data_IF_629403681647
#
_entry.id   IF_629403681647
#
_cell.length_a   1.000
_cell.length_b   1.000
_cell.length_c   1.000
_cell.angle_alpha   90.00
_cell.angle_beta   90.00
_cell.angle_gamma   90.00
#
_symmetry.space_group_name_H-M   'P 1'
#
loop_
_entity.id
_entity.type
_entity.pdbx_description
1 polymer ?
#
# COMPACT_ATOMS: atom_id res chain seq x y z
N UNK A 1 13.42 -27.09 -3.84
CA UNK A 1 11.95 -26.39 -2.74
C UNK A 1 11.01 -26.21 -3.35
N UNK A 2 9.64 -26.87 -2.66
CA UNK A 2 8.52 -26.82 -2.44
C UNK A 2 8.03 -25.29 -2.71
N UNK A 3 7.15 -24.90 -3.72
CA UNK A 3 6.69 -23.60 -3.74
C UNK A 3 5.57 -24.33 -2.24
N UNK A 4 5.19 -23.79 -1.32
CA UNK A 4 3.68 -24.25 -0.98
C UNK A 4 3.48 -22.73 -1.54
N UNK A 5 2.16 -22.39 -2.01
CA UNK A 5 1.23 -22.09 -2.46
C UNK A 5 0.84 -21.24 -0.77
N UNK A 6 0.42 -20.08 -0.51
CA UNK A 6 0.21 -19.45 0.69
C UNK A 6 1.08 -19.25 1.84
N UNK A 7 2.21 -19.79 1.79
CA UNK A 7 3.20 -19.47 2.54
C UNK A 7 3.55 -17.68 3.57
N UNK A 8 2.82 -17.85 4.92
CA UNK A 8 2.93 -16.57 5.51
C UNK A 8 4.56 -15.99 5.47
N UNK A 9 4.52 -14.69 5.17
CA UNK A 9 6.22 -14.43 5.10
C UNK A 9 5.75 -12.98 5.89
N UNK A 10 4.60 -12.56 6.26
CA UNK A 10 4.43 -11.45 7.13
C UNK A 10 3.46 -11.57 7.57
N UNK A 11 3.38 -10.95 8.88
CA UNK A 11 1.84 -10.43 9.80
C UNK A 11 1.51 -9.43 10.69
N UNK A 12 0.20 -9.18 10.37
CA UNK A 12 -0.20 -7.95 11.29
C UNK A 12 -1.04 -8.24 12.39
N UNK A 13 -0.79 -8.56 14.16
CA UNK A 13 -1.61 -8.77 14.49
C UNK A 13 -2.39 -7.54 15.23
N UNK A 14 -3.61 -6.84 15.10
CA UNK A 14 -4.03 -5.74 16.19
C UNK A 14 -3.44 -4.87 15.67
N UNK A 15 -2.82 -4.49 14.60
CA UNK A 15 -1.60 -3.21 14.66
C UNK A 15 -2.95 -1.54 14.27
N UNK A 16 -2.85 -0.80 14.93
CA UNK A 16 -3.11 0.36 15.18
C UNK A 16 -1.67 1.30 15.41
N UNK A 17 -2.02 3.00 14.55
CA UNK A 17 -1.50 3.81 14.51
C UNK A 17 -2.27 5.39 15.09
N UNK A 18 -2.14 5.50 15.79
CA UNK A 18 -2.92 7.26 16.09
C UNK A 18 -1.96 8.23 15.74
N UNK A 19 -2.32 9.06 15.29
CA UNK A 19 -1.54 10.69 15.33
C UNK A 19 -2.17 11.24 15.97
N UNK A 20 -2.07 12.52 17.04
CA UNK A 20 -2.90 13.30 17.62
C UNK A 20 -4.27 12.86 18.35
N UNK A 21 -4.13 11.74 18.99
CA UNK A 21 -5.34 11.05 19.13
C UNK A 21 -6.60 10.25 18.00
N UNK A 22 -5.85 10.66 16.99
CA UNK A 22 -6.89 10.45 15.39
C UNK A 22 -6.26 8.85 15.03
N UNK A 23 -7.19 8.40 15.29
CA UNK A 23 -6.89 6.49 14.63
C UNK A 23 -6.47 7.00 12.67
N UNK A 24 -5.43 6.74 12.37
CA UNK A 24 -4.72 6.30 10.84
C UNK A 24 -5.15 4.70 10.43
N UNK A 25 -4.74 4.41 11.63
CA UNK A 25 -4.90 2.61 11.47
C UNK A 25 -5.36 2.46 12.42
N UNK A 26 -6.32 1.33 12.29
CA UNK A 26 -6.88 0.35 13.47
C UNK A 26 -7.39 -0.71 13.60
N UNK A 27 -6.90 -1.28 14.38
CA UNK A 27 -7.19 -3.01 14.49
C UNK A 27 -6.70 -3.83 12.75
N UNK A 28 -5.96 -3.25 12.68
CA UNK A 28 -5.26 -4.44 11.60
C UNK A 28 -4.64 -5.21 11.60
N UNK A 29 -5.36 -5.94 11.49
CA UNK A 29 -4.71 -8.14 11.16
C UNK A 29 -5.21 -8.44 9.45
N UNK A 30 -3.94 -8.78 9.27
CA UNK A 30 -3.28 -9.08 7.80
C UNK A 30 -2.05 -10.19 7.92
N UNK A 31 -2.24 -11.09 7.02
CA UNK A 31 -0.97 -11.85 6.55
C UNK A 31 -1.18 -11.33 4.74
N UNK A 32 0.58 -11.39 4.69
CA UNK A 32 1.24 -11.64 3.68
C UNK A 32 1.73 -13.00 3.31
N UNK A 33 1.37 -13.54 1.89
CA UNK A 33 1.78 -14.53 1.38
C UNK A 33 3.15 -14.48 0.44
N UNK A 34 4.17 -15.57 0.58
CA UNK A 34 4.74 -15.79 -0.31
C UNK A 34 4.81 -15.50 -1.97
N UNK A 35 4.82 -14.53 -3.01
CA UNK A 35 4.77 -14.33 -4.11
C UNK A 35 3.32 -13.43 -4.37
N UNK A 36 2.34 -12.90 -3.52
CA UNK A 36 1.36 -12.06 -3.35
C UNK A 36 2.05 -10.79 -3.94
N UNK A 37 0.87 -10.38 -5.17
CA UNK A 37 0.77 -8.58 -5.23
C UNK A 37 -0.43 -8.01 -4.81
N UNK A 38 0.04 -7.24 -3.82
CA UNK A 38 -0.74 -6.80 -2.88
C UNK A 38 -1.40 -5.30 -3.61
N UNK A 39 -1.75 -5.02 -4.05
CA UNK A 39 -2.41 -3.71 -4.39
C UNK A 39 -3.35 -2.74 -3.44
N UNK A 40 -2.36 -1.44 -2.94
CA UNK A 40 -3.31 -1.05 -1.80
C UNK A 40 -3.51 0.52 -2.34
N UNK A 41 -5.04 0.70 -1.92
CA UNK A 41 -6.08 1.32 -2.48
C UNK A 41 -6.26 2.46 -0.88
N UNK A 42 -7.14 3.86 -1.87
CA UNK A 42 -7.57 4.17 -0.39
C UNK A 42 -7.44 5.93 -0.56
N UNK A 43 -7.89 6.84 -0.15
CA UNK A 43 -7.85 8.13 0.22
C UNK A 43 -7.00 8.39 0.54
N UNK A 44 -6.49 10.18 -0.10
CA UNK A 44 -5.76 10.79 0.43
C UNK A 44 -5.20 10.64 2.30
N UNK A 45 -4.90 10.02 3.42
CA UNK A 45 -4.82 10.24 4.44
C UNK A 45 -5.26 8.98 5.26
N UNK A 46 -5.60 8.20 4.32
CA UNK A 46 -6.30 7.07 5.11
C UNK A 46 -5.37 6.11 5.50
N UNK A 47 -3.57 6.50 5.55
CA UNK A 47 -2.95 5.32 6.43
C UNK A 47 -2.42 4.27 5.50
N UNK A 48 -2.13 4.38 4.20
CA UNK A 48 -1.76 3.72 3.29
C UNK A 48 -0.07 3.92 3.61
N UNK A 49 0.66 5.64 3.73
CA UNK A 49 1.63 5.64 3.75
C UNK A 49 2.15 4.94 5.03
N UNK A 50 1.48 5.12 5.95
CA UNK A 50 1.63 4.88 7.25
C UNK A 50 1.82 3.28 7.62
N UNK A 51 1.64 2.45 6.70
CA UNK A 51 0.90 0.74 6.62
C UNK A 51 2.80 0.82 6.25
N UNK A 52 2.48 0.89 4.99
CA UNK A 52 4.37 0.79 4.09
C UNK A 52 5.59 0.90 4.92
N UNK A 53 5.46 2.25 6.16
CA UNK A 53 6.28 2.74 7.39
C UNK A 53 6.64 1.56 8.05
N UNK A 54 5.23 1.03 8.62
CA UNK A 54 5.09 0.42 9.50
C UNK A 54 5.96 -1.25 9.07
N UNK A 55 5.37 -1.65 7.62
CA UNK A 55 5.84 -3.21 6.90
C UNK A 55 7.64 -3.22 7.02
N UNK A 56 8.41 -1.60 6.19
CA UNK A 56 9.25 -1.42 6.43
C UNK A 56 10.30 -1.23 7.74
N UNK A 57 9.32 -1.20 9.21
CA UNK A 57 9.73 -1.28 10.22
C UNK A 57 10.45 0.01 10.29
N UNK A 58 10.15 1.22 9.56
CA UNK A 58 10.73 2.86 9.92
C UNK A 58 9.61 3.00 11.02
N UNK A 59 8.40 2.89 11.08
CA UNK A 59 7.73 3.45 11.87
C UNK A 59 7.10 2.50 12.95
N UNK A 60 8.24 2.34 14.04
CA UNK A 60 7.89 1.32 15.01
C UNK A 60 6.75 1.63 16.28
N UNK A 61 6.43 3.12 16.57
CA UNK A 61 5.60 3.33 17.44
C UNK A 61 4.03 3.15 16.94
N UNK A 62 3.55 2.20 17.34
CA UNK A 62 2.15 1.75 17.37
C UNK A 62 1.80 0.79 18.04
N UNK A 63 0.65 0.28 18.09
CA UNK A 63 -0.41 -0.80 19.14
C UNK A 63 -0.57 -2.17 18.27
N UNK A 64 -0.23 -3.25 18.98
CA UNK A 64 -0.28 -4.36 18.41
C UNK A 64 1.06 -4.83 17.99
N UNK A 65 1.60 -6.09 17.03
CA UNK A 65 2.89 -6.68 16.92
C UNK A 65 2.64 -7.02 14.99
N UNK A 66 3.87 -7.12 14.83
CA UNK A 66 4.17 -7.25 13.47
C UNK A 66 5.47 -8.40 13.17
N UNK A 67 5.07 -9.58 12.40
CA UNK A 67 5.95 -10.69 13.07
C UNK A 67 6.77 -10.84 11.05
N UNK A 68 8.13 -10.89 10.89
CA UNK A 68 8.41 -11.10 9.81
C UNK A 68 9.04 -12.55 9.61
N UNK A 69 8.79 -13.66 9.19
CA UNK A 69 9.20 -15.12 8.94
C UNK A 69 10.84 -14.92 8.88
N UNK A 70 11.67 -15.63 9.49
CA UNK A 70 12.93 -15.65 9.42
C UNK A 70 13.38 -15.97 8.16
N UNK A 71 14.50 -15.62 7.46
CA UNK A 71 15.53 -15.55 6.21
C UNK A 71 14.89 -14.81 4.67
N UNK A 72 13.68 -13.76 5.44
CA UNK A 72 12.84 -12.68 4.94
C UNK A 72 13.76 -11.28 5.31
N UNK A 73 13.39 -10.52 4.06
CA UNK A 73 13.89 -9.22 4.44
C UNK A 73 12.39 -7.96 4.13
N UNK A 74 12.34 -6.91 4.19
CA UNK A 74 11.75 -5.75 3.71
C UNK A 74 12.62 -4.81 2.95
N UNK A 75 11.91 -4.78 1.83
CA UNK A 75 12.35 -3.46 1.57
C UNK A 75 11.46 -2.34 0.85
N UNK A 76 12.03 -1.07 1.05
CA UNK A 76 10.99 0.06 0.77
C UNK A 76 11.24 1.13 0.00
N UNK A 77 10.60 1.05 -1.27
CA UNK A 77 11.17 2.27 -2.31
C UNK A 77 9.90 3.50 -1.76
N UNK A 78 10.37 5.20 -1.95
CA UNK A 78 9.40 5.85 -1.26
C UNK A 78 8.95 6.70 -2.51
N UNK A 79 7.40 7.14 -2.48
CA UNK A 79 6.74 7.92 -3.61
C UNK A 79 8.03 9.29 -4.21
N UNK A 80 8.64 9.88 -3.03
CA UNK A 80 9.39 11.13 -3.51
C UNK A 80 11.05 10.77 -3.56
N UNK A 81 11.64 10.74 -4.66
CA UNK A 81 13.29 10.47 -4.43
C UNK A 81 13.23 11.73 -3.02
N UNK A 82 14.77 11.06 -2.73
CA UNK A 82 14.98 12.04 -1.55
C UNK A 82 16.13 12.77 -2.63
N UNK A 83 16.03 14.09 -2.40
CA UNK A 83 17.08 15.18 -3.30
C UNK A 83 18.05 14.83 -2.91
N UNK A 84 19.29 14.81 -3.28
CA UNK A 84 20.50 15.42 -2.77
C UNK A 84 20.61 16.85 -3.03
N UNK A 85 20.36 17.48 -1.92
CA UNK A 85 20.57 19.69 -1.22
C UNK A 85 21.93 19.64 -2.64
N UNK A 86 23.18 19.00 -2.59
CA UNK A 86 24.15 19.50 -3.00
C UNK A 86 24.30 19.85 -4.93
N UNK A 87 23.22 18.54 -5.34
CA UNK A 87 23.11 18.95 -6.79
C UNK A 87 22.43 20.01 -7.39
N UNK A 88 22.96 20.69 -8.25
CA UNK A 88 21.58 21.26 -9.25
C UNK A 88 20.56 20.26 -9.63
N UNK A 89 19.40 21.61 -10.01
CA UNK A 89 18.14 21.28 -10.40
C UNK A 89 18.60 20.55 -11.83
N UNK A 90 19.11 20.96 -12.84
CA UNK A 90 19.80 20.29 -13.54
C UNK A 90 20.52 18.77 -13.50
N UNK A 91 21.01 18.52 -12.72
CA UNK A 91 21.36 17.31 -12.37
C UNK A 91 20.95 16.18 -11.78
N UNK A 92 19.40 16.88 -10.93
CA UNK A 92 18.70 15.82 -10.38
C UNK A 92 17.54 15.53 -12.06
N UNK A 93 17.35 16.24 -12.36
CA UNK A 93 16.51 16.21 -13.62
C UNK A 93 17.37 15.29 -15.02
N UNK A 94 18.55 15.46 -15.21
CA UNK A 94 19.39 14.59 -15.84
C UNK A 94 19.59 13.10 -14.76
N UNK A 95 19.50 12.68 -13.79
CA UNK A 95 19.16 11.54 -13.34
C UNK A 95 18.12 10.95 -13.34
N UNK A 96 16.61 11.62 -13.42
CA UNK A 96 15.80 11.18 -13.45
C UNK A 96 15.25 10.64 -14.97
N UNK A 97 15.60 11.97 -15.91
CA UNK A 97 15.68 12.07 -17.44
C UNK A 97 15.72 10.56 -18.27
N UNK A 98 16.61 9.50 -17.37
CA UNK A 98 17.45 9.02 -17.90
C UNK A 98 16.79 7.68 -18.16
N UNK A 99 15.50 7.69 -17.65
CA UNK A 99 14.91 6.02 -17.64
C UNK A 99 12.80 6.40 -17.97
N UNK A 100 12.68 7.47 -19.02
CA UNK A 100 11.12 7.83 -18.65
C UNK A 100 9.88 7.05 -19.63
N UNK A 101 10.53 6.09 -20.90
CA UNK A 101 9.36 5.80 -21.59
C UNK A 101 9.57 4.21 -22.23
N UNK A 102 10.80 3.44 -21.70
CA UNK A 102 10.94 2.03 -21.27
C UNK A 102 10.91 1.21 -20.38
N UNK A 103 10.01 2.31 -19.43
CA UNK A 103 10.50 1.43 -18.20
C UNK A 103 9.43 0.87 -17.16
N UNK A 104 8.06 1.37 -17.90
CA UNK A 104 7.11 0.75 -17.31
C UNK A 104 6.80 -0.70 -17.47
N UNK A 105 6.56 -1.09 -18.98
CA UNK A 105 6.59 -2.71 -18.80
C UNK A 105 7.80 -3.35 -18.38
N UNK A 106 9.14 -2.94 -18.52
CA UNK A 106 9.99 -3.75 -17.83
C UNK A 106 10.09 -3.67 -16.13
N UNK A 107 8.84 -2.79 -15.42
CA UNK A 107 8.77 -2.77 -14.21
C UNK A 107 7.65 -3.82 -13.86
N UNK A 108 6.89 -3.79 -15.03
CA UNK A 108 5.53 -4.64 -14.67
C UNK A 108 6.07 -6.57 -14.77
N UNK A 109 6.78 -6.16 -16.13
CA UNK A 109 7.37 -7.83 -16.31
C UNK A 109 8.35 -8.47 -15.37
N UNK A 110 9.24 -7.27 -14.48
CA UNK A 110 10.11 -7.22 -13.21
C UNK A 110 9.57 -7.99 -12.12
N UNK A 111 7.77 -6.92 -12.16
CA UNK A 111 7.43 -7.56 -10.67
C UNK A 111 6.35 -8.91 -10.79
N UNK A 112 5.76 -9.17 -12.51
CA UNK A 112 5.54 -10.76 -12.60
C UNK A 112 6.42 -11.37 -12.52
N UNK A 113 7.71 -11.43 -12.40
CA UNK A 113 8.55 -12.34 -12.46
C UNK A 113 9.14 -12.68 -10.93
N UNK A 114 8.83 -11.17 -10.35
CA UNK A 114 9.46 -11.16 -8.60
C UNK A 114 8.97 -12.66 -8.20
N UNK A 115 9.57 -13.33 -7.52
CA UNK A 115 9.34 -14.92 -6.87
C UNK A 115 8.90 -13.96 -5.16
N UNK A 116 9.03 -13.10 -5.06
CA UNK A 116 8.29 -12.22 -3.64
C UNK A 116 7.31 -11.64 -3.44
N UNK A 117 6.44 -11.31 -2.22
CA UNK A 117 5.80 -10.72 -2.21
C UNK A 117 6.18 -9.17 -2.95
N UNK A 118 4.72 -8.51 -3.39
CA UNK A 118 4.84 -7.03 -3.58
C UNK A 118 4.14 -6.27 -2.78
N UNK A 119 4.20 -4.99 -2.01
CA UNK A 119 3.04 -4.33 -1.84
C UNK A 119 3.20 -3.29 -2.86
N UNK A 120 2.38 -2.08 -3.40
CA UNK A 120 1.96 -1.45 -4.09
C UNK A 120 1.07 -0.69 -4.06
N UNK A 121 1.58 0.91 -4.04
CA UNK A 121 0.49 1.95 -3.98
C UNK A 121 0.16 2.96 -5.37
N UNK A 122 -0.54 2.19 -6.38
CA UNK A 122 -0.69 2.45 -7.16
C UNK A 122 -2.36 3.70 -7.89
N UNK A 123 -2.48 4.60 -8.21
CA UNK A 123 -3.31 5.43 -9.30
C UNK A 123 -3.70 4.40 -10.24
N UNK A 124 -2.89 4.10 -11.06
CA UNK A 124 -3.09 3.25 -12.39
C UNK A 124 -4.01 2.28 -12.20
N UNK A 125 -5.02 2.27 -12.64
CA UNK A 125 -6.25 0.97 -12.68
C UNK A 125 -5.75 -0.52 -13.53
N UNK A 126 -4.83 -0.09 -14.38
CA UNK A 126 -4.21 -1.06 -16.03
C UNK A 126 -3.51 -1.40 -15.28
N UNK A 127 -2.28 -1.00 -14.40
CA UNK A 127 -1.10 -1.38 -14.04
C UNK A 127 -1.70 -2.46 -12.67
N UNK A 128 -2.31 -1.94 -12.00
CA UNK A 128 -2.95 -2.96 -10.94
C UNK A 128 -3.72 -4.44 -11.67
N UNK A 129 -4.61 -3.95 -12.45
CA UNK A 129 -5.30 -5.33 -12.91
C UNK A 129 -5.04 -6.31 -13.81
N UNK A 130 -3.67 -5.74 -14.02
CA UNK A 130 -2.19 -6.69 -14.40
C UNK A 130 -1.45 -7.49 -13.28
N UNK A 131 -1.18 -6.69 -12.39
CA UNK A 131 0.06 -7.08 -11.57
C UNK A 131 -0.72 -7.59 -10.25
N UNK A 132 -2.10 -6.98 -9.87
CA UNK A 132 -2.41 -7.27 -8.33
C UNK A 132 -2.98 -8.56 -8.02
N UNK A 133 -2.42 -9.48 -7.32
CA UNK A 133 -3.55 -10.78 -6.83
C UNK A 133 -4.27 -10.80 -5.91
N UNK A 134 -4.39 -8.86 -4.69
CA UNK A 134 -5.03 -9.34 -3.82
C UNK A 134 -4.68 -7.43 -3.89
N UNK A 135 -6.24 -6.76 -3.56
CA UNK A 135 -6.23 -5.52 -2.97
C UNK A 135 -6.58 -5.46 -1.90
N UNK A 136 -6.02 -4.63 -0.96
CA UNK A 136 -6.05 -4.18 0.38
C UNK A 136 -6.36 -2.78 0.39
N UNK A 137 -8.02 -2.51 0.44
CA UNK A 137 -8.34 -1.14 0.33
C UNK A 137 -9.09 -0.22 1.82
N UNK A 138 -8.85 1.13 2.09
CA UNK A 138 -9.04 1.69 2.38
C UNK A 138 -10.41 2.10 2.57
N UNK A 139 -11.28 1.42 3.29
CA UNK A 139 -12.61 2.08 2.45
C UNK A 139 -13.26 3.35 3.69
N UNK A 140 -12.43 3.96 4.81
CA UNK A 140 -12.91 4.92 5.83
C UNK A 140 -12.76 4.66 6.77
N UNK A 141 -13.14 5.05 8.01
CA UNK A 141 -13.23 4.86 9.27
C UNK A 141 -11.70 3.96 9.73
N UNK A 142 -10.56 4.17 9.33
CA UNK A 142 -9.51 3.67 9.44
C UNK A 142 -8.79 2.06 9.28
N UNK A 143 -9.96 1.79 8.87
CA UNK A 143 -10.59 0.55 8.24
C UNK A 143 -9.60 -0.20 7.32
N UNK A 144 -9.05 -1.46 6.70
CA UNK A 144 -8.69 -1.86 5.77
C UNK A 144 -9.58 -3.39 5.40
N UNK A 145 -10.00 -2.85 4.00
CA UNK A 145 -10.49 -4.44 3.60
C UNK A 145 -9.46 -4.95 2.68
N UNK A 146 -9.69 -6.41 2.82
CA UNK A 146 -8.90 -7.35 2.04
C UNK A 146 -9.98 -7.82 1.01
N UNK A 147 -9.48 -8.35 -0.27
CA UNK A 147 -9.94 -8.80 -1.49
C UNK A 147 -8.96 -9.44 -2.34
N UNK A 148 -9.42 -10.90 -2.49
CA UNK A 148 -8.46 -11.45 -2.95
C UNK A 148 -9.16 -11.40 -4.73
N UNK A 149 -8.38 -11.25 -5.58
CA UNK A 149 -8.34 -10.26 -6.83
C UNK A 149 -7.76 -9.61 -7.42
N UNK A 150 -7.81 -8.44 -8.76
CA UNK A 150 -7.39 -7.56 -8.74
C UNK A 150 -8.18 -6.41 -9.00
N UNK A 151 -8.12 -5.02 -9.62
CA UNK A 151 -9.04 -4.28 -9.17
C UNK A 151 -10.17 -4.09 -9.51
N UNK A 152 -10.63 -4.46 -10.73
CA UNK A 152 -11.75 -4.57 -11.79
C UNK A 152 -12.28 -5.69 -10.84
N UNK A 153 -12.31 -6.84 -10.39
CA UNK A 153 -12.62 -7.00 -9.57
C UNK A 153 -13.41 -6.96 -8.21
N UNK A 154 -12.41 -6.45 -7.54
CA UNK A 154 -12.63 -5.35 -6.48
C UNK A 154 -13.29 -4.43 -6.53
N UNK A 155 -13.47 -3.68 -7.63
CA UNK A 155 -14.32 -2.58 -8.19
C UNK A 155 -16.09 -2.81 -8.36
N UNK A 156 -15.95 -4.28 -8.74
CA UNK A 156 -16.81 -4.42 -8.91
C UNK A 156 -18.32 -5.70 -7.79
N UNK A 157 -17.07 -5.98 -6.93
CA UNK A 157 -17.35 -6.32 -5.36
C UNK A 157 -17.99 -5.34 -4.85
N UNK A 158 -17.02 -4.05 -5.34
CA UNK A 158 -17.32 -3.08 -3.90
C UNK A 158 -18.55 -2.07 -4.24
N UNK A 159 -18.44 -2.09 -5.54
CA UNK A 159 -20.08 -1.57 -6.45
C UNK A 159 -21.37 -2.42 -5.30
N UNK A 160 -21.42 -3.46 -6.29
CA UNK A 160 -22.17 -4.85 -5.26
C UNK A 160 -22.49 -4.40 -3.78
N UNK A 161 -21.39 -4.30 -3.10
CA UNK A 161 -21.71 -4.29 -1.52
C UNK A 161 -21.80 -2.57 -1.14
N UNK A 162 -21.63 -1.65 -1.69
CA UNK A 162 -22.14 -0.59 -1.58
C UNK A 162 -23.22 0.15 -2.18
N UNK A 163 -23.33 0.02 -3.55
CA UNK A 163 -24.16 0.32 -4.46
C UNK A 163 -24.03 2.12 -4.59
N UNK A 164 -24.93 2.87 -4.46
CA UNK A 164 -24.55 4.46 -4.43
C UNK A 164 -23.63 5.07 -3.59
N UNK A 165 -23.77 4.33 -2.13
CA UNK A 165 -22.41 5.05 -1.35
C UNK A 165 -21.24 5.01 -2.19
N UNK A 166 -20.74 3.86 -3.39
CA UNK A 166 -19.34 3.66 -3.82
C UNK A 166 -18.51 5.21 -4.11
N UNK A 167 -19.77 5.38 -4.73
CA UNK A 167 -19.54 6.95 -5.71
C UNK A 167 -19.02 8.17 -4.92
N UNK A 168 -19.35 7.70 -3.51
CA UNK A 168 -19.24 9.03 -2.52
C UNK A 168 -17.97 9.34 -2.03
N UNK A 169 -17.35 10.04 -2.28
CA UNK A 169 -15.95 9.68 -1.43
C UNK A 169 -16.13 10.46 -0.06
N UNK A 170 -16.16 9.43 0.57
CA UNK A 170 -16.60 9.32 1.91
C UNK A 170 -15.36 9.96 2.86
N UNK A 171 -15.09 11.47 2.64
CA UNK A 171 -13.86 12.19 3.37
C UNK A 171 -13.85 12.10 4.66
N UNK A 172 -13.17 12.26 5.14
CA UNK A 172 -13.29 11.97 6.64
C UNK A 172 -13.89 13.20 7.49
N UNK A 173 -14.97 13.44 7.89
CA UNK A 173 -15.33 14.83 8.45
C UNK A 173 -14.58 15.39 9.54
N UNK A 174 -13.92 16.44 9.07
CA UNK A 174 -12.69 17.43 9.82
C UNK A 174 -14.43 18.24 10.44
N UNK A 175 -14.34 17.63 12.15
CA UNK A 175 -15.10 19.06 12.67
C UNK A 175 -14.43 20.31 12.90
N UNK A 176 -15.19 21.31 12.04
CA UNK A 176 -14.59 22.58 12.58
C UNK A 176 -13.78 22.89 13.93
N UNK A 177 -12.77 23.89 14.10
CA UNK A 177 -12.16 24.30 14.94
C UNK A 177 -12.93 25.16 15.54
N UNK A 178 -14.21 25.16 15.84
CA UNK A 178 -14.38 26.83 16.61
C UNK A 178 -13.89 27.14 17.63
N UNK A 179 -12.40 28.52 16.92
CA UNK A 179 -11.69 29.39 18.06
C UNK A 179 -12.64 30.01 18.86
N UNK A 180 -12.39 29.73 20.32
CA UNK A 180 -12.71 30.47 21.19
C UNK A 180 -12.58 32.11 21.17
#
# INVERSE_FOLDING_TARGET
>A
MSNEPDKIIYSMVGVSKYYDKKPVLKDIYLSYFYGAKIGVLGLNGSGKSSLLRILAGKDRDFNGETVLSPGHTVGLLEQEPELDDTKTVREIVEEGVKETVNTMRALEEALENFAGCVVIISHDRWFLDRIATHILAFEGDSRAVWFDGNYSEYEADRQKRLGTAADQPHRIKYRHLTRG
#
